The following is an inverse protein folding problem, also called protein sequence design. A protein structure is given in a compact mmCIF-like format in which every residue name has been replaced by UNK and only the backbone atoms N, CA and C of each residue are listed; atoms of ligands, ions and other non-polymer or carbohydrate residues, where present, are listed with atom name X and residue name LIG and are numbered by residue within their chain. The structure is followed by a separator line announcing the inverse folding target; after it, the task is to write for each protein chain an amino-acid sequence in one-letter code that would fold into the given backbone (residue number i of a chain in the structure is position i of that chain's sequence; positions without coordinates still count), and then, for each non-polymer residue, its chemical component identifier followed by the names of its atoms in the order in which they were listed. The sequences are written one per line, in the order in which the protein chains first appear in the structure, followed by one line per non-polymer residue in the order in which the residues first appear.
data_IF_385569089761
#
_entry.id   IF_385569089761
#
_cell.length_a   1.000
_cell.length_b   1.000
_cell.length_c   1.000
_cell.angle_alpha   90.00
_cell.angle_beta   90.00
_cell.angle_gamma   90.00
#
_symmetry.space_group_name_H-M   'P 1'
#
loop_
_entity.id
_entity.type
_entity.pdbx_description
1 polymer ?
#
# COMPACT_ATOMS: atom_id res chain seq x y z
N UNK A 1 11.80 13.55 -26.59
CA UNK A 1 10.12 14.13 -27.36
C UNK A 1 9.15 13.17 -28.27
N UNK A 2 10.24 11.80 -28.65
CA UNK A 2 9.60 10.90 -29.33
C UNK A 2 8.76 9.81 -28.85
N UNK A 3 9.53 9.61 -27.24
CA UNK A 3 8.34 8.88 -26.80
C UNK A 3 7.54 9.92 -26.09
N UNK A 4 7.64 10.77 -25.65
CA UNK A 4 6.01 11.62 -25.09
C UNK A 4 4.91 11.46 -26.34
N UNK A 5 5.32 11.76 -27.47
CA UNK A 5 4.55 11.69 -28.89
C UNK A 5 3.48 10.51 -28.93
N UNK A 6 4.76 9.04 -28.75
CA UNK A 6 4.15 8.07 -28.92
C UNK A 6 3.24 7.17 -27.65
N UNK A 7 3.33 8.12 -26.57
CA UNK A 7 2.69 7.81 -25.48
C UNK A 7 1.37 8.61 -25.51
N UNK A 8 1.19 9.57 -26.50
CA UNK A 8 0.36 10.38 -26.63
C UNK A 8 -0.06 11.42 -25.29
N UNK A 9 1.09 11.36 -24.83
CA UNK A 9 1.08 12.81 -23.86
C UNK A 9 1.05 13.91 -24.79
N UNK A 10 -0.26 14.65 -24.89
CA UNK A 10 0.28 16.10 -25.73
C UNK A 10 -0.14 17.51 -25.27
N UNK A 11 -0.27 17.39 -23.51
CA UNK A 11 -0.53 18.73 -22.60
C UNK A 11 0.15 18.09 -21.66
N UNK A 12 0.84 19.21 -20.93
CA UNK A 12 1.52 18.94 -19.59
C UNK A 12 0.28 18.94 -18.40
N UNK A 13 0.36 18.38 -17.48
CA UNK A 13 -0.74 18.86 -16.35
C UNK A 13 -0.54 20.00 -15.45
N UNK A 14 -1.37 20.76 -15.14
CA UNK A 14 -0.57 22.02 -13.88
C UNK A 14 0.44 21.12 -13.09
N UNK A 15 0.69 20.42 -12.11
CA UNK A 15 2.08 19.95 -11.52
C UNK A 15 3.01 20.18 -12.53
N UNK A 16 3.26 19.58 -13.85
CA UNK A 16 3.99 19.56 -14.13
C UNK A 16 4.88 20.78 -15.12
N UNK A 17 3.58 21.68 -15.37
CA UNK A 17 4.26 23.00 -15.51
C UNK A 17 4.72 23.66 -14.79
N UNK A 18 4.54 23.55 -13.73
CA UNK A 18 4.79 24.00 -12.39
C UNK A 18 6.35 23.20 -11.74
N UNK A 19 6.22 22.31 -11.98
CA UNK A 19 7.52 21.69 -11.36
C UNK A 19 8.70 21.55 -11.51
N UNK A 20 8.55 21.07 -13.51
CA UNK A 20 9.27 20.34 -14.47
C UNK A 20 10.43 21.42 -14.16
N UNK A 21 10.42 22.79 -14.67
CA UNK A 21 11.18 23.83 -14.78
C UNK A 21 12.26 23.78 -13.41
N UNK A 22 11.47 23.66 -12.71
CA UNK A 22 12.47 23.78 -11.23
C UNK A 22 13.83 22.64 -11.06
N UNK A 23 12.59 21.11 -10.98
CA UNK A 23 13.78 20.35 -11.37
C UNK A 23 14.46 19.60 -12.49
N UNK A 24 14.17 20.90 -13.34
CA UNK A 24 15.15 20.61 -14.45
C UNK A 24 16.63 21.38 -14.05
N UNK A 25 16.18 22.60 -13.20
CA UNK A 25 17.73 23.94 -12.69
C UNK A 25 18.56 22.72 -11.44
N UNK A 26 17.90 21.68 -11.46
CA UNK A 26 18.62 20.93 -10.14
C UNK A 26 17.80 21.19 -8.51
N UNK A 27 16.74 22.01 -8.42
CA UNK A 27 16.08 22.32 -6.88
C UNK A 27 15.34 21.14 -6.76
N UNK A 28 15.74 21.46 -5.40
CA UNK A 28 15.00 20.19 -4.04
C UNK A 28 13.28 21.19 -4.39
N UNK A 29 12.44 20.35 -4.70
CA UNK A 29 10.83 20.69 -4.84
C UNK A 29 10.07 20.11 -3.50
N UNK A 30 9.34 20.06 -3.21
CA UNK A 30 8.09 19.77 -2.64
C UNK A 30 6.59 20.15 -3.04
N UNK A 31 6.09 19.19 -3.48
CA UNK A 31 4.76 18.96 -4.33
C UNK A 31 3.56 18.90 -3.79
N UNK A 32 2.77 19.69 -3.38
CA UNK A 32 1.46 19.30 -2.91
C UNK A 32 0.56 18.71 -4.16
N UNK A 33 0.09 17.94 -4.30
CA UNK A 33 -0.70 17.25 -5.59
C UNK A 33 -1.03 15.86 -4.93
N UNK A 34 -2.61 15.67 -5.37
CA UNK A 34 -3.25 14.52 -5.24
C UNK A 34 -2.82 13.17 -6.13
N UNK A 35 -3.58 11.92 -5.89
CA UNK A 35 -2.79 11.09 -7.27
C UNK A 35 -3.39 11.41 -8.16
N UNK A 36 -2.99 11.07 -9.39
CA UNK A 36 -3.38 11.10 -10.79
C UNK A 36 -3.52 12.48 -11.24
N UNK A 37 -2.59 13.43 -10.69
CA UNK A 37 -2.28 14.74 -10.97
C UNK A 37 -1.44 14.53 -12.27
N UNK A 38 -0.18 13.42 -12.48
CA UNK A 38 0.85 13.65 -13.42
C UNK A 38 2.46 13.66 -12.70
N UNK A 39 2.12 13.22 -11.22
CA UNK A 39 3.08 13.50 -10.81
C UNK A 39 4.79 13.05 -11.51
N UNK A 40 3.94 11.13 -11.60
CA UNK A 40 5.35 10.49 -12.22
C UNK A 40 6.20 11.21 -13.20
N UNK A 41 5.64 11.53 -14.15
CA UNK A 41 5.73 12.52 -15.30
C UNK A 41 6.89 14.01 -14.54
N UNK A 42 6.30 14.17 -13.93
CA UNK A 42 6.89 15.59 -13.00
C UNK A 42 8.29 15.55 -12.76
N UNK A 43 8.71 14.65 -11.83
CA UNK A 43 9.55 13.96 -11.76
C UNK A 43 10.47 13.22 -12.33
N UNK A 44 10.05 12.08 -13.58
CA UNK A 44 10.35 11.59 -14.11
C UNK A 44 10.91 11.62 -15.59
N UNK A 45 10.54 12.96 -16.61
CA UNK A 45 11.05 13.53 -17.27
C UNK A 45 12.30 14.13 -17.25
N UNK A 46 12.13 15.19 -16.28
CA UNK A 46 13.84 15.62 -15.89
C UNK A 46 14.45 14.40 -15.23
N UNK A 47 14.66 13.38 -14.54
CA UNK A 47 15.30 12.53 -14.35
C UNK A 47 15.56 11.38 -15.55
N UNK A 48 14.81 11.12 -16.75
CA UNK A 48 15.31 10.25 -17.47
C UNK A 48 16.20 11.56 -18.31
N UNK A 49 15.97 12.99 -18.59
CA UNK A 49 16.72 13.61 -19.63
C UNK A 49 17.95 13.66 -18.55
N UNK A 50 18.09 14.05 -17.87
CA UNK A 50 19.76 13.80 -16.91
C UNK A 50 20.43 12.27 -17.32
N UNK A 51 19.43 11.39 -16.99
CA UNK A 51 20.38 10.28 -16.27
C UNK A 51 20.59 9.41 -18.33
N UNK A 52 20.05 10.04 -19.75
CA UNK A 52 20.36 9.93 -21.00
C UNK A 52 21.77 10.65 -21.55
N UNK A 53 22.30 11.62 -20.61
CA UNK A 53 23.71 12.05 -21.04
C UNK A 53 24.46 11.26 -20.11
N UNK A 54 24.09 10.41 -19.49
CA UNK A 54 25.45 10.11 -18.93
C UNK A 54 25.58 8.06 -19.71
N UNK A 55 26.61 8.32 -20.55
CA UNK A 55 27.13 7.43 -21.70
C UNK A 55 27.99 6.56 -20.86
N UNK A 56 27.77 6.02 -19.55
CA UNK A 56 28.49 4.92 -18.67
C UNK A 56 27.33 4.30 -17.95
N UNK A 57 27.52 2.70 -17.71
CA UNK A 57 26.78 1.99 -16.59
C UNK A 57 26.74 2.52 -15.10
N UNK A 58 26.16 2.47 -13.81
CA UNK A 58 26.40 2.97 -13.08
C UNK A 58 27.31 1.66 -12.10
N UNK A 59 28.43 1.88 -11.02
CA UNK A 59 28.99 1.17 -10.57
C UNK A 59 28.14 -0.09 -10.03
N UNK A 60 28.65 -1.27 -9.85
CA UNK A 60 28.38 -2.43 -9.04
C UNK A 60 27.66 -2.09 -7.80
N UNK A 61 26.36 -3.15 -7.65
CA UNK A 61 25.24 -2.44 -6.20
C UNK A 61 25.24 -0.77 -6.26
N UNK A 62 25.21 0.11 -6.46
CA UNK A 62 24.62 1.45 -6.80
C UNK A 62 23.36 1.62 -7.76
N UNK A 63 22.97 2.76 -7.92
CA UNK A 63 22.00 3.41 -8.51
C UNK A 63 22.50 4.93 -8.29
N UNK A 64 21.56 5.54 -9.32
CA UNK A 64 22.08 7.12 -9.17
C UNK A 64 20.51 7.86 -9.02
N UNK A 65 19.27 7.24 -9.00
CA UNK A 65 18.10 7.84 -8.25
C UNK A 65 17.18 6.09 -7.68
N UNK A 66 17.14 7.08 -6.95
CA UNK A 66 16.09 6.40 -5.51
C UNK A 66 14.85 6.98 -5.97
N UNK A 67 13.45 6.41 -6.16
CA UNK A 67 11.91 6.72 -5.99
C UNK A 67 11.64 5.56 -4.82
N UNK A 68 11.02 6.27 -3.59
CA UNK A 68 10.54 5.84 -2.80
C UNK A 68 8.75 6.10 -2.98
N UNK A 69 7.73 4.91 -2.63
CA UNK A 69 6.65 4.97 -2.59
C UNK A 69 6.08 3.86 -1.82
N UNK A 70 4.84 3.82 -1.01
CA UNK A 70 4.49 3.29 0.21
C UNK A 70 4.04 1.77 -0.60
N UNK A 71 3.46 1.87 -1.23
CA UNK A 71 3.03 0.28 -2.25
C UNK A 71 3.80 -0.34 -3.35
N UNK A 72 3.87 -1.76 -3.44
CA UNK A 72 4.38 -2.57 -4.50
C UNK A 72 3.58 -2.05 -5.92
N UNK A 73 2.21 -1.81 -5.73
CA UNK A 73 1.82 -1.20 -7.05
C UNK A 73 1.81 -0.13 -7.62
N UNK A 74 2.09 0.97 -6.18
CA UNK A 74 2.89 2.07 -7.18
C UNK A 74 4.02 2.41 -7.47
N UNK A 75 4.69 1.35 -6.50
CA UNK A 75 6.11 1.00 -7.07
C UNK A 75 6.46 0.40 -9.24
N UNK A 76 5.45 -0.75 -8.97
CA UNK A 76 5.11 -1.48 -10.18
C UNK A 76 4.91 0.02 -10.93
N UNK A 77 4.05 0.44 -11.13
CA UNK A 77 3.21 2.11 -11.78
C UNK A 77 4.45 2.83 -12.24
N UNK A 78 4.49 3.31 -10.93
CA UNK A 78 6.10 4.48 -11.58
C UNK A 78 6.96 3.95 -12.11
N UNK A 79 7.48 2.34 -12.40
CA UNK A 79 8.82 1.74 -12.79
C UNK A 79 7.71 1.39 -14.39
N UNK A 80 6.81 0.63 -14.47
CA UNK A 80 6.17 1.08 -15.97
C UNK A 80 5.78 1.90 -16.33
N UNK A 81 5.43 3.22 -16.15
CA UNK A 81 5.34 4.45 -16.41
C UNK A 81 6.57 5.20 -16.79
N UNK A 82 8.06 4.76 -16.21
CA UNK A 82 9.27 5.36 -16.26
C UNK A 82 9.68 3.94 -18.01
N UNK A 83 9.52 2.94 -17.76
CA UNK A 83 9.99 1.40 -18.64
C UNK A 83 9.26 2.59 -20.54
N UNK A 84 8.43 3.29 -20.16
CA UNK A 84 7.77 3.66 -21.20
C UNK A 84 8.51 4.48 -22.01
N UNK A 85 9.50 5.03 -21.61
CA UNK A 85 10.49 6.52 -21.86
C UNK A 85 11.81 5.66 -21.98
N UNK A 86 12.28 4.25 -21.42
CA UNK A 86 13.91 3.94 -21.50
C UNK A 86 13.76 2.90 -22.23
N UNK A 87 12.26 2.38 -22.91
CA UNK A 87 12.49 1.39 -23.94
C UNK A 87 13.59 2.20 -25.35
N UNK A 88 14.58 1.09 -25.30
CA UNK A 88 15.65 1.28 -26.28
C UNK A 88 16.65 2.16 -26.07
N UNK A 89 17.10 2.16 -25.07
CA UNK A 89 17.62 3.27 -24.45
C UNK A 89 18.71 1.89 -23.36
N UNK A 90 20.13 2.54 -22.66
CA UNK A 90 20.30 1.81 -22.00
C UNK A 90 20.04 2.00 -20.37
N UNK A 91 19.16 3.18 -20.65
CA UNK A 91 18.68 3.41 -18.77
C UNK A 91 18.08 1.90 -18.15
N UNK A 92 18.80 1.63 -17.08
CA UNK A 92 18.31 0.65 -15.89
C UNK A 92 16.89 0.58 -15.41
N UNK A 93 15.90 0.04 -15.17
CA UNK A 93 15.07 0.80 -13.51
C UNK A 93 14.88 -0.80 -13.03
N UNK A 94 15.13 -0.70 -11.96
CA UNK A 94 14.87 -2.10 -11.06
C UNK A 94 13.59 -1.40 -9.85
N UNK A 95 12.86 -2.96 -9.60
CA UNK A 95 11.90 -2.51 -8.96
C UNK A 95 12.34 -3.40 -7.62
N UNK A 96 11.77 -3.04 -6.42
CA UNK A 96 12.55 -3.03 -5.05
C UNK A 96 11.10 -3.30 -4.23
N UNK A 97 10.79 -4.46 -3.78
CA UNK A 97 9.13 -4.89 -3.41
C UNK A 97 9.11 -5.93 -2.26
N UNK A 98 8.68 -5.83 -1.00
CA UNK A 98 8.45 -6.92 -0.22
C UNK A 98 7.75 -7.77 -0.88
N UNK A 99 7.26 -8.98 0.01
CA UNK A 99 6.75 -10.23 -1.36
C UNK A 99 7.35 -10.86 -2.51
N UNK A 100 8.04 -10.11 -2.82
CA UNK A 100 9.07 -11.07 -3.68
C UNK A 100 10.65 -11.34 -3.40
N UNK A 101 10.75 -12.48 -4.35
CA UNK A 101 12.22 -13.20 -3.41
C UNK A 101 13.43 -12.32 -3.47
N UNK A 102 13.77 -11.99 -2.27
CA UNK A 102 15.20 -11.11 -2.12
C UNK A 102 16.33 -11.64 -2.99
N UNK A 103 16.83 -13.02 -3.05
CA UNK A 103 17.96 -13.05 -3.65
C UNK A 103 17.64 -12.53 -5.56
N UNK A 104 16.73 -12.77 -6.30
CA UNK A 104 16.29 -12.09 -7.27
C UNK A 104 16.81 -10.84 -6.90
N UNK A 105 16.12 -9.70 -6.27
CA UNK A 105 16.31 -8.57 -6.11
C UNK A 105 17.59 -8.31 -6.18
N UNK A 106 18.94 -9.13 -5.50
CA UNK A 106 20.01 -8.28 -4.72
C UNK A 106 20.81 -9.10 -6.45
N UNK A 107 20.74 -10.02 -7.23
CA UNK A 107 20.94 -10.28 -7.95
C UNK A 107 21.08 -9.11 -9.65
N UNK A 108 19.52 -8.57 -9.62
CA UNK A 108 19.26 -7.43 -10.46
C UNK A 108 20.46 -6.40 -9.68
N UNK A 109 20.86 -5.76 -8.80
CA UNK A 109 21.45 -4.74 -8.50
C UNK A 109 22.88 -5.15 -8.85
N UNK A 110 23.22 -6.42 -8.50
CA UNK A 110 24.68 -6.92 -8.24
C UNK A 110 25.23 -5.92 -9.55
N UNK A 111 24.88 -5.81 -10.86
CA UNK A 111 25.27 -4.54 -11.69
C UNK A 111 25.24 -3.57 -11.85
N UNK A 112 24.56 -3.12 -10.64
CA UNK A 112 24.23 -1.70 -10.44
C UNK A 112 23.04 -1.09 -11.58
N UNK A 113 22.36 0.16 -11.44
CA UNK A 113 20.91 0.45 -11.85
C UNK A 113 20.48 1.48 -12.02
N UNK A 114 20.09 2.16 -12.64
CA UNK A 114 20.28 3.93 -13.23
C UNK A 114 19.09 4.42 -12.33
N UNK A 115 17.76 4.03 -12.30
CA UNK A 115 16.99 4.08 -11.54
C UNK A 115 16.00 2.75 -10.64
N UNK A 116 16.35 3.23 -9.19
CA UNK A 116 15.51 1.98 -8.15
C UNK A 116 14.36 2.88 -7.86
N UNK A 117 13.40 1.71 -8.42
CA UNK A 117 12.12 2.52 -7.39
C UNK A 117 11.73 1.51 -6.51
N UNK A 118 10.99 1.96 -4.93
CA UNK A 118 11.39 0.90 -3.86
C UNK A 118 10.47 1.43 -2.94
N UNK A 119 9.69 -0.07 -2.35
CA UNK A 119 9.12 0.27 -0.92
C UNK A 119 10.14 0.42 0.03
N UNK A 120 10.33 1.49 1.31
CA UNK A 120 11.14 1.68 2.54
C UNK A 120 11.36 0.25 3.08
N UNK A 121 10.90 -0.39 3.69
CA UNK A 121 11.26 -1.71 4.25
C UNK A 121 12.23 -2.33 3.59
N UNK A 122 11.41 -3.25 2.44
CA UNK A 122 11.86 -3.84 1.42
C UNK A 122 13.71 -3.65 1.34
N UNK A 123 13.84 -1.88 1.06
CA UNK A 123 15.16 -1.33 0.86
C UNK A 123 15.94 -1.40 1.88
N UNK A 124 15.51 -1.13 3.36
CA UNK A 124 16.34 -1.22 4.41
C UNK A 124 16.46 -2.91 4.44
N UNK A 125 15.55 -3.76 4.22
CA UNK A 125 16.19 -5.48 4.40
C UNK A 125 17.64 -5.43 3.12
N UNK A 126 17.74 -5.03 2.23
CA UNK A 126 18.88 -5.05 0.93
C UNK A 126 19.87 -3.94 1.44
N UNK A 127 19.92 -2.69 2.63
CA UNK A 127 20.58 -2.26 3.15
C UNK A 127 21.75 -2.95 4.19
N UNK A 128 21.19 -3.62 4.79
CA UNK A 128 21.18 -4.33 6.38
C UNK A 128 21.92 -5.42 5.43
N UNK A 129 21.79 -5.97 4.63
CA UNK A 129 22.61 -7.11 3.90
C UNK A 129 24.06 -6.69 2.61
N UNK A 130 23.73 -5.43 2.92
CA UNK A 130 24.94 -4.58 1.79
C UNK A 130 24.64 -5.20 0.48
N UNK A 131 23.50 -5.45 -0.02
CA UNK A 131 22.93 -5.89 -1.37
C UNK A 131 23.07 -4.52 -2.65
N UNK A 132 22.87 -3.01 -1.60
CA UNK A 132 22.56 -1.84 -2.20
C UNK A 132 23.72 -1.38 -1.52
N UNK A 133 24.39 -0.01 -2.11
CA UNK A 133 25.08 1.27 -1.56
C UNK A 133 24.05 2.51 -2.24
N UNK A 134 23.76 3.43 -1.30
CA UNK A 134 23.15 4.48 -1.89
C UNK A 134 24.18 5.63 -2.05
N UNK A 135 25.38 5.66 -1.82
CA UNK A 135 26.70 6.67 -2.11
C UNK A 135 26.57 7.52 -3.95
N UNK A 136 25.97 7.13 -4.29
CA UNK A 136 26.37 7.57 -5.79
C UNK A 136 24.60 7.80 -6.39
N UNK A 137 23.65 7.77 -5.30
CA UNK A 137 22.22 7.99 -5.17
C UNK A 137 22.22 10.09 -5.57
N UNK A 138 22.02 10.66 -6.42
CA UNK A 138 22.80 11.96 -6.98
C UNK A 138 20.71 12.87 -7.06
N UNK A 139 19.75 11.59 -7.56
CA UNK A 139 18.34 12.07 -7.26
C UNK A 139 17.40 10.85 -6.55
N UNK A 140 16.61 11.64 -5.40
CA UNK A 140 15.95 11.12 -4.80
C UNK A 140 14.40 11.71 -4.80
N UNK A 141 13.25 10.78 -4.93
CA UNK A 141 12.04 10.98 -4.69
C UNK A 141 11.43 10.40 -3.46
N UNK A 142 10.43 11.36 -2.66
CA UNK A 142 9.14 10.55 -2.09
C UNK A 142 8.30 10.96 -2.71
N UNK A 143 7.52 10.05 -3.36
CA UNK A 143 6.58 9.92 -3.62
C UNK A 143 5.41 9.34 -2.41
N UNK A 144 4.20 9.98 -2.48
CA UNK A 144 2.88 10.05 -1.37
C UNK A 144 3.78 9.73 -0.27
N UNK A 145 4.11 10.73 0.27
CA UNK A 145 5.15 11.13 1.67
C UNK A 145 4.29 10.83 2.55
N UNK A 146 3.00 11.30 2.42
CA UNK A 146 1.89 11.18 3.76
C UNK A 146 1.22 9.40 3.82
N UNK A 147 1.39 8.86 2.77
CA UNK A 147 0.58 7.35 2.93
C UNK A 147 2.22 6.72 3.26
N UNK A 148 3.49 7.08 3.34
CA UNK A 148 4.05 6.18 3.49
C UNK A 148 4.24 6.72 5.21
N UNK A 149 4.13 7.88 5.46
CA UNK A 149 3.58 8.04 7.32
C UNK A 149 2.45 7.16 8.02
N UNK A 150 1.62 7.16 7.12
CA UNK A 150 0.12 6.65 7.75
C UNK A 150 0.58 4.55 7.92
N UNK A 151 1.45 4.31 6.76
CA UNK A 151 1.89 2.91 6.85
C UNK A 151 2.98 2.97 7.78
N UNK A 152 3.42 3.79 9.06
CA UNK A 152 4.47 3.93 9.65
C UNK A 152 6.01 3.63 9.33
N UNK A 153 6.02 4.23 7.77
CA UNK A 153 7.67 3.92 7.49
C UNK A 153 8.27 4.94 8.28
N UNK A 154 8.05 5.95 9.18
CA UNK A 154 8.78 7.15 9.48
C UNK A 154 10.06 6.61 9.95
N UNK A 155 10.42 5.74 11.10
CA UNK A 155 11.41 4.83 11.09
C UNK A 155 12.57 4.25 10.39
N UNK A 156 11.78 3.63 8.99
CA UNK A 156 12.41 3.16 7.72
C UNK A 156 12.88 4.54 6.58
N UNK A 157 12.29 5.69 7.19
CA UNK A 157 12.89 6.78 6.06
C UNK A 157 13.80 7.51 6.62
N UNK A 158 13.53 8.11 8.00
CA UNK A 158 14.83 8.29 9.10
C UNK A 158 16.36 7.46 8.81
N UNK A 159 16.02 6.48 9.06
CA UNK A 159 17.63 5.10 8.36
C UNK A 159 17.62 5.47 7.02
N UNK A 160 16.67 5.41 6.04
CA UNK A 160 17.65 5.31 4.70
C UNK A 160 18.04 6.62 4.63
N UNK A 161 17.28 7.59 5.16
CA UNK A 161 18.84 9.29 5.21
C UNK A 161 19.94 8.89 5.50
N UNK A 162 19.94 8.56 6.22
CA UNK A 162 21.74 7.99 6.83
C UNK A 162 22.38 7.61 5.77
N UNK A 163 21.85 6.86 4.70
CA UNK A 163 22.89 5.96 3.49
C UNK A 163 22.64 7.14 2.25
N UNK A 164 21.65 8.04 2.34
CA UNK A 164 22.08 9.20 1.56
C UNK A 164 22.90 10.14 1.01
N UNK A 165 23.79 10.23 0.27
CA UNK A 165 24.73 11.31 0.11
C UNK A 165 24.03 12.73 0.19
N UNK A 166 25.05 13.81 1.08
CA UNK A 166 24.75 14.98 1.32
C UNK A 166 24.29 16.07 -0.27
N UNK A 167 25.08 15.52 -1.53
CA UNK A 167 24.74 16.45 -2.62
C UNK A 167 23.96 15.41 -3.72
N UNK A 168 22.86 15.72 -3.46
CA UNK A 168 21.96 15.52 -3.83
C UNK A 168 20.68 16.26 -4.70
N UNK A 169 20.04 16.10 -5.38
CA UNK A 169 18.45 16.71 -5.99
C UNK A 169 17.58 15.66 -4.68
N UNK A 170 16.17 16.43 -3.96
CA UNK A 170 15.46 15.80 -3.47
C UNK A 170 14.22 16.53 -3.73
N UNK A 171 12.76 15.29 -4.41
CA UNK A 171 11.76 15.66 -4.60
C UNK A 171 10.81 15.27 -3.82
N UNK A 172 10.26 15.85 -2.93
CA UNK A 172 9.10 14.94 -2.08
C UNK A 172 7.82 15.93 -2.26
N UNK A 173 6.79 14.46 -2.74
CA UNK A 173 5.65 14.66 -3.47
C UNK A 173 4.54 14.17 -2.13
N UNK A 174 3.42 15.10 -1.60
CA UNK A 174 2.49 14.44 -0.58
C UNK A 174 1.19 15.10 -1.21
N UNK A 175 0.05 14.65 -0.40
CA UNK A 175 -1.36 15.13 -0.80
C UNK A 175 -1.71 15.82 -0.45
N UNK A 176 -1.21 15.99 1.32
CA UNK A 176 -1.61 16.44 2.86
C UNK A 176 -0.17 17.15 3.71
N UNK A 177 -0.30 18.11 4.11
CA UNK A 177 1.13 18.79 4.84
C UNK A 177 1.09 18.41 6.57
N UNK A 178 0.77 17.55 7.49
CA UNK A 178 0.64 17.38 8.18
C UNK A 178 1.94 17.68 9.14
N UNK A 179 2.64 18.12 10.05
CA UNK A 179 3.45 18.47 10.78
C UNK A 179 4.61 16.92 10.63
N UNK A 180 4.47 15.90 10.58
CA UNK A 180 5.37 14.74 10.27
C UNK A 180 5.89 15.06 8.87
N UNK A 181 5.46 15.25 8.04
CA UNK A 181 5.35 15.97 6.79
C UNK A 181 6.70 16.97 6.60
N UNK A 182 6.46 18.28 7.15
CA UNK A 182 7.56 19.47 7.82
C UNK A 182 8.79 18.43 8.15
N UNK A 183 8.48 18.05 9.37
CA UNK A 183 9.72 16.99 9.98
C UNK A 183 10.33 16.77 9.16
N UNK A 184 9.94 15.75 8.39
CA UNK A 184 10.23 14.89 6.80
C UNK A 184 10.91 15.37 5.99
N UNK A 185 10.43 16.74 5.52
CA UNK A 185 10.78 17.50 4.25
C UNK A 185 11.81 17.89 4.96
N UNK A 186 12.13 19.01 6.10
CA UNK A 186 13.33 19.32 6.68
C UNK A 186 14.78 18.60 6.54
N UNK A 187 14.16 16.88 7.12
CA UNK A 187 15.42 16.22 6.90
C UNK A 187 16.16 15.88 5.23
N UNK A 188 15.21 15.72 4.76
CA UNK A 188 15.53 15.28 3.46
C UNK A 188 15.70 16.95 2.32
N UNK A 189 15.31 17.47 1.97
CA UNK A 189 15.06 18.59 1.60
C UNK A 189 15.54 20.04 2.10
N UNK A 190 16.52 20.18 1.32
CA UNK A 190 17.38 21.59 0.98
C UNK A 190 16.77 23.35 0.36
N UNK A 191 16.21 24.03 1.00
CA UNK A 191 15.92 25.53 0.44
C UNK A 191 15.15 24.83 -0.76
N UNK A 192 14.05 23.95 -0.53
CA UNK A 192 13.21 23.78 -1.59
C UNK A 192 11.76 24.63 -1.82
N UNK A 193 11.96 24.29 -3.56
CA UNK A 193 10.57 25.24 -4.05
C UNK A 193 9.81 24.32 -3.78
N UNK A 194 8.20 25.09 -3.78
CA UNK A 194 7.19 24.81 -2.95
C UNK A 194 5.90 24.89 -3.94
N UNK A 195 5.35 23.77 -4.88
CA UNK A 195 4.70 23.93 -5.87
C UNK A 195 3.28 23.02 -5.16
N UNK A 196 2.24 23.80 -5.57
CA UNK A 196 0.92 23.99 -4.97
C UNK A 196 0.15 23.89 -6.22
N UNK A 197 -0.56 22.79 -6.99
CA UNK A 197 -1.61 22.72 -8.01
C UNK A 197 -2.99 22.77 -7.38
N UNK A 198 -3.30 22.56 -5.83
CA UNK A 198 -4.33 22.25 -5.50
C UNK A 198 -4.42 22.54 -4.19
N UNK A 199 -5.49 23.29 -3.17
CA UNK A 199 -5.53 23.37 -1.58
C UNK A 199 -5.20 21.76 -1.34
N UNK A 200 -4.38 22.13 0.15
CA UNK A 200 -4.86 20.38 1.11
C UNK A 200 -5.85 19.77 1.17
N UNK A 201 -6.70 18.46 0.80
CA UNK A 201 -8.08 18.05 1.68
C UNK A 201 -9.06 18.65 0.64
N UNK A 202 -8.57 19.36 -0.61
CA UNK A 202 -10.59 20.07 -1.04
C UNK A 202 -10.74 18.57 -1.78
N UNK A 203 -11.54 18.20 -2.58
CA UNK A 203 -11.54 16.84 -3.19
C UNK A 203 -11.73 17.60 -4.36
N UNK A 204 -11.86 16.61 -5.48
CA UNK A 204 -11.78 17.22 -7.04
C UNK A 204 -13.20 17.59 -7.04
N UNK A 205 -13.12 19.04 -7.70
CA UNK A 205 -14.43 19.90 -8.05
C UNK A 205 -15.61 18.54 -8.96
N UNK A 206 -14.85 17.79 -9.53
CA UNK A 206 -15.61 17.35 -10.28
C UNK A 206 -16.18 15.84 -9.86
N UNK A 207 -16.25 15.36 -8.57
CA UNK A 207 -16.55 14.50 -7.53
C UNK A 207 -18.22 14.66 -7.18
N UNK A 208 -19.34 13.96 -7.44
CA UNK A 208 -20.01 14.03 -7.40
C UNK A 208 -20.33 13.34 -5.72
N UNK A 209 -20.56 13.94 -4.59
CA UNK A 209 -20.65 13.66 -3.10
C UNK A 209 -21.72 13.41 -2.44
N UNK A 210 -22.18 12.35 -1.50
CA UNK A 210 -23.35 12.16 -0.68
C UNK A 210 -23.20 11.00 0.34
N UNK A 211 -23.49 11.39 1.16
CA UNK A 211 -24.23 10.54 2.71
C UNK A 211 -25.07 9.98 2.40
N UNK A 212 -25.15 8.52 2.86
CA UNK A 212 -26.31 8.11 3.23
C UNK A 212 -26.67 7.58 4.65
N UNK A 213 -27.32 7.54 5.36
CA UNK A 213 -27.61 6.98 6.53
C UNK A 213 -28.21 6.02 6.83
N UNK A 214 -27.66 4.82 7.46
CA UNK A 214 -28.12 3.55 7.19
C UNK A 214 -27.54 2.93 8.73
N UNK A 215 -27.91 1.78 9.18
CA UNK A 215 -27.96 0.92 9.82
C UNK A 215 -26.92 -0.10 9.20
N UNK A 216 -25.59 -0.26 10.22
CA UNK A 216 -24.53 -1.51 9.68
C UNK A 216 -25.54 -2.56 8.99
N UNK A 217 -26.37 -3.28 9.62
CA UNK A 217 -26.74 -4.62 9.14
C UNK A 217 -27.49 -4.18 7.90
N UNK A 218 -28.15 -2.83 7.48
CA UNK A 218 -28.52 -2.77 6.05
C UNK A 218 -27.64 -2.09 4.69
N UNK A 219 -26.35 -2.09 5.16
CA UNK A 219 -25.49 -1.48 4.10
C UNK A 219 -25.08 -2.03 3.36
N UNK A 220 -25.10 -3.29 3.30
CA UNK A 220 -25.17 -4.68 2.10
C UNK A 220 -26.18 -4.51 0.99
N UNK A 221 -27.12 -4.22 1.45
CA UNK A 221 -28.44 -4.52 0.64
C UNK A 221 -28.86 -2.96 0.15
N UNK A 222 -28.08 -1.88 0.78
CA UNK A 222 -28.20 -0.49 0.00
C UNK A 222 -26.88 -0.32 -0.75
N UNK A 223 -26.21 -0.80 -0.72
CA UNK A 223 -25.02 -0.83 -1.48
C UNK A 223 -25.27 -1.89 -3.19
N UNK A 224 -25.75 -3.33 -2.79
CA UNK A 224 -26.65 -3.91 -3.63
C UNK A 224 -27.91 -2.79 -4.35
N UNK A 225 -28.64 -2.65 -4.40
CA UNK A 225 -29.28 -1.17 -4.75
C UNK A 225 -28.78 0.21 -5.02
N UNK A 226 -27.43 0.29 -5.18
CA UNK A 226 -26.59 1.34 -5.91
C UNK A 226 -26.04 0.69 -7.29
N UNK A 227 -25.53 -0.97 -6.46
CA UNK A 227 -24.45 -1.21 -7.90
C UNK A 227 -25.68 -1.63 -8.85
N UNK A 228 -27.02 -2.00 -8.73
CA UNK A 228 -27.92 -2.21 -9.75
C UNK A 228 -28.41 -1.08 -10.37
N UNK A 229 -28.24 0.75 -10.03
CA UNK A 229 -28.53 1.21 -10.88
C UNK A 229 -27.48 1.72 -11.82
N UNK A 230 -26.27 1.40 -11.66
CA UNK A 230 -25.40 1.31 -12.50
C UNK A 230 -24.71 0.05 -12.80
N UNK A 231 -25.62 -0.71 -13.72
CA UNK A 231 -24.75 -2.17 -14.46
C UNK A 231 -23.19 -1.33 -15.25
N UNK A 232 -23.19 -2.49 -15.05
CA UNK A 232 -21.47 -2.55 -15.92
C UNK A 232 -20.75 -1.08 -16.18
N UNK A 233 -20.60 -0.73 -14.95
CA UNK A 233 -19.64 0.58 -13.95
C UNK A 233 -19.19 0.17 -13.16
N UNK A 234 -17.79 0.35 -13.48
CA UNK A 234 -16.78 0.15 -12.28
C UNK A 234 -16.99 0.98 -11.22
N UNK A 235 -16.94 -0.18 -9.93
CA UNK A 235 -17.09 0.61 -8.73
C UNK A 235 -16.27 -0.12 -7.68
N UNK A 236 -15.93 0.80 -6.84
CA UNK A 236 -14.85 0.77 -5.63
C UNK A 236 -15.03 0.65 -4.28
N UNK A 237 -15.34 -0.42 -3.54
CA UNK A 237 -15.94 -0.40 -2.66
C UNK A 237 -14.22 -0.37 -1.27
N UNK A 238 -14.86 0.77 -0.39
CA UNK A 238 -13.97 0.11 0.39
C UNK A 238 -14.72 0.36 1.81
N UNK A 239 -14.20 -0.95 2.40
CA UNK A 239 -14.31 -1.73 3.53
C UNK A 239 -13.52 -1.22 4.50
N UNK A 240 -13.52 -1.09 6.25
CA UNK A 240 -12.44 -1.13 6.94
C UNK A 240 -11.48 -2.41 7.28
N UNK A 241 -11.77 -3.68 6.96
CA UNK A 241 -11.52 -4.99 7.67
C UNK A 241 -11.12 -5.47 6.49
N UNK A 242 -9.80 -6.42 6.69
CA UNK A 242 -9.63 -7.68 5.33
C UNK A 242 -10.57 -8.49 5.54
N UNK A 243 -11.50 -9.08 7.15
CA UNK A 243 -12.36 -9.55 6.73
C UNK A 243 -13.67 -9.52 6.00
N UNK A 244 -14.13 -8.34 6.67
CA UNK A 244 -15.38 -7.61 5.81
C UNK A 244 -15.39 -7.11 4.76
N UNK A 245 -14.34 -6.92 4.36
CA UNK A 245 -13.87 -6.78 2.76
C UNK A 245 -14.02 -8.05 2.08
N UNK A 246 -13.63 -9.03 2.36
CA UNK A 246 -13.82 -10.82 2.21
C UNK A 246 -15.17 -10.95 1.96
N UNK A 247 -15.72 -10.90 3.24
CA UNK A 247 -17.20 -11.40 3.41
C UNK A 247 -18.32 -10.54 2.53
N UNK A 248 -17.83 -9.16 2.34
CA UNK A 248 -18.84 -8.63 1.20
C UNK A 248 -18.29 -8.95 -0.05
N UNK A 249 -17.10 -9.18 -0.23
CA UNK A 249 -17.14 -9.54 -1.95
C UNK A 249 -17.84 -10.84 -1.96
N UNK A 250 -17.39 -12.17 -1.29
CA UNK A 250 -18.40 -13.10 -1.57
C UNK A 250 -20.03 -12.74 -1.33
N UNK A 251 -20.20 -12.16 -0.47
CA UNK A 251 -21.95 -11.92 -0.72
C UNK A 251 -22.12 -11.52 -2.10
N UNK A 252 -21.62 -10.44 -2.53
CA UNK A 252 -21.85 -9.46 -4.14
C UNK A 252 -21.77 -10.65 -4.95
N UNK A 253 -21.24 -11.09 -4.93
CA UNK A 253 -20.87 -12.79 -5.77
C UNK A 253 -21.75 -13.30 -5.67
N UNK A 254 -22.15 -13.87 -4.89
CA UNK A 254 -23.61 -14.77 -4.60
C UNK A 254 -24.72 -13.73 -5.00
N UNK A 255 -25.13 -12.57 -4.97
CA UNK A 255 -26.03 -11.91 -5.60
C UNK A 255 -25.90 -11.65 -7.09
N UNK A 256 -24.71 -12.41 -7.53
CA UNK A 256 -24.47 -11.96 -8.87
C UNK A 256 -23.77 -11.25 -10.09
N UNK A 257 -23.13 -10.39 -8.75
CA UNK A 257 -21.92 -9.32 -9.08
C UNK A 257 -20.78 -10.05 -9.82
N UNK A 258 -19.80 -10.15 -10.70
CA UNK A 258 -18.65 -9.64 -11.40
C UNK A 258 -17.85 -9.01 -10.14
N UNK A 259 -17.58 -9.63 -8.63
CA UNK A 259 -16.64 -8.73 -7.84
C UNK A 259 -15.64 -9.30 -7.44
N UNK A 260 -14.36 -8.78 -7.13
CA UNK A 260 -12.80 -9.13 -6.67
C UNK A 260 -12.84 -8.88 -5.27
N UNK A 261 -11.83 -9.23 -4.71
CA UNK A 261 -11.30 -8.14 -3.31
C UNK A 261 -9.78 -7.97 -3.20
N UNK A 262 -9.07 -7.22 -3.01
CA UNK A 262 -8.12 -7.15 -2.33
C UNK A 262 -7.86 -6.53 -0.92
N UNK A 263 -7.19 -6.76 -0.16
CA UNK A 263 -6.87 -6.73 1.04
C UNK A 263 -5.39 -7.48 1.56
N UNK A 264 -4.98 -7.25 3.00
CA UNK A 264 -3.47 -7.32 3.58
C UNK A 264 -3.30 -9.38 3.39
N UNK A 265 -4.42 -10.35 3.47
CA UNK A 265 -4.73 -11.21 3.28
C UNK A 265 -4.36 -12.17 1.82
N UNK A 266 -4.35 -11.53 1.14
CA UNK A 266 -4.31 -11.51 0.01
C UNK A 266 -2.81 -12.12 -0.89
N UNK A 267 -2.39 -12.55 -1.53
CA UNK A 267 -1.22 -13.15 -1.85
C UNK A 267 -0.82 -12.14 -3.47
N UNK A 268 0.37 -11.27 -3.38
CA UNK A 268 0.38 -10.64 -4.69
C UNK A 268 0.05 -11.16 -5.83
N UNK A 269 0.68 -12.46 -6.09
CA UNK A 269 -0.19 -12.62 -7.39
C UNK A 269 -1.60 -12.61 -7.55
N UNK A 270 -2.42 -12.92 -6.51
CA UNK A 270 -3.92 -12.79 -6.18
C UNK A 270 -4.20 -11.26 -6.73
N UNK A 271 -3.45 -10.76 -5.73
CA UNK A 271 -3.85 -8.84 -6.22
C UNK A 271 -3.39 -8.35 -7.17
N UNK A 272 -2.53 -8.72 -8.25
CA UNK A 272 -2.02 -8.72 -9.03
C UNK A 272 -3.08 -9.18 -10.22
N UNK A 273 -3.69 -10.26 -10.02
CA UNK A 273 -4.41 -10.82 -10.76
C UNK A 273 -5.81 -10.23 -10.90
N UNK A 274 -6.51 -9.83 -9.94
CA UNK A 274 -7.34 -8.94 -9.50
C UNK A 274 -7.45 -7.73 -10.02
N UNK A 275 -6.52 -7.59 -9.75
CA UNK A 275 -6.28 -5.99 -10.50
C UNK A 275 -6.51 -5.66 -11.96
N UNK A 276 -5.65 -6.53 -12.73
CA UNK A 276 -5.91 -6.94 -14.14
C UNK A 276 -7.07 -7.63 -14.75
N UNK A 277 -7.99 -8.25 -13.88
CA UNK A 277 -9.44 -8.78 -14.12
C UNK A 277 -10.08 -7.37 -13.86
N UNK A 278 -9.96 -6.46 -12.83
CA UNK A 278 -10.92 -5.29 -12.84
C UNK A 278 -10.25 -3.93 -14.31
N UNK A 279 -9.22 -4.12 -14.02
CA UNK A 279 -8.72 -3.26 -15.29
C UNK A 279 -9.08 -3.44 -16.64
N UNK A 280 -9.38 -4.83 -16.92
CA UNK A 280 -9.88 -5.42 -18.12
C UNK A 280 -11.44 -4.99 -18.09
N UNK A 281 -12.15 -5.14 -17.24
CA UNK A 281 -13.62 -4.63 -17.45
C UNK A 281 -14.15 -6.41 -17.27
N UNK A 282 -13.11 -6.97 -16.74
CA UNK A 282 -14.32 -8.89 -16.25
C UNK A 282 -14.64 -8.68 -15.19
N UNK A 283 -14.49 -7.66 -14.01
CA UNK A 283 -14.84 -7.45 -12.73
C UNK A 283 -15.50 -6.00 -13.28
N UNK A 284 -16.59 -6.07 -12.67
CA UNK A 284 -17.64 -4.29 -12.50
C UNK A 284 -17.29 -3.77 -10.87
N UNK A 285 -16.90 -4.69 -9.82
CA UNK A 285 -16.67 -4.30 -8.29
C UNK A 285 -15.65 -4.54 -7.65
N UNK A 286 -14.80 -3.88 -7.09
CA UNK A 286 -13.28 -3.98 -6.36
C UNK A 286 -13.88 -3.62 -4.91
N UNK A 287 -13.79 -4.93 -3.83
CA UNK A 287 -14.12 -4.14 -2.62
C UNK A 287 -12.31 -4.52 -2.06
N UNK A 288 -12.01 -3.09 -1.79
CA UNK A 288 -10.70 -3.19 -1.18
C UNK A 288 -10.25 -2.27 0.34
N UNK A 289 -9.35 -2.81 1.02
CA UNK A 289 -9.11 -1.95 2.44
C UNK A 289 -8.18 -0.84 1.84
N UNK A 290 -8.20 0.30 2.72
CA UNK A 290 -7.40 1.49 2.82
C UNK A 290 -6.19 0.98 2.04
N UNK A 291 -5.51 0.32 3.01
CA UNK A 291 -3.91 -0.36 2.72
C UNK A 291 -3.69 -0.60 1.64
N UNK A 292 -4.37 -1.47 0.95
CA UNK A 292 -4.73 -2.42 -0.08
C UNK A 292 -4.88 -1.52 -1.55
N UNK A 293 -5.74 -0.45 -1.09
CA UNK A 293 -6.32 0.50 -2.09
C UNK A 293 -5.13 1.43 -2.40
N UNK A 294 -4.54 1.74 -1.99
CA UNK A 294 -3.64 2.84 -1.64
C UNK A 294 -2.38 2.35 -3.15
N UNK A 295 -1.90 3.99 -3.57
CA UNK A 295 -1.46 3.49 -4.58
C UNK A 295 -1.61 3.06 -6.22
N UNK A 296 -3.11 2.38 -6.21
CA UNK A 296 -3.67 1.65 -7.30
C UNK A 296 -4.15 2.70 -8.10
N UNK A 297 -3.57 3.13 -9.38
CA UNK A 297 -4.03 3.73 -10.49
C UNK A 297 -4.83 2.51 -11.09
N UNK A 298 -6.74 3.29 -11.29
CA UNK A 298 -7.34 2.30 -12.19
C UNK A 298 -7.95 3.95 -12.58
N UNK A 299 -8.07 3.79 -14.13
CA UNK A 299 -8.99 4.52 -14.80
C UNK A 299 -10.47 3.46 -15.50
N UNK A 300 -11.15 4.74 -15.14
CA UNK A 300 -12.47 4.22 -15.55
C UNK A 300 -13.92 3.93 -14.35
N UNK A 301 -12.64 4.02 -12.82
CA UNK A 301 -13.79 4.07 -11.72
C UNK A 301 -14.52 5.50 -12.47
N UNK A 302 -16.16 4.83 -11.94
CA UNK A 302 -17.22 5.62 -11.61
C UNK A 302 -17.72 6.20 -10.35
N UNK A 303 -17.56 4.97 -9.76
CA UNK A 303 -18.08 4.91 -8.52
C UNK A 303 -17.33 4.64 -7.59
N UNK A 304 -17.24 5.17 -6.36
CA UNK A 304 -16.11 5.27 -5.26
C UNK A 304 -17.55 4.99 -3.71
N UNK A 305 -17.53 4.24 -3.25
CA UNK A 305 -18.39 3.23 -2.33
C UNK A 305 -17.63 3.50 -0.92
N UNK A 306 -17.62 4.37 0.08
CA UNK A 306 -16.92 3.83 1.49
C UNK A 306 -18.24 3.39 2.29
N UNK A 307 -18.08 2.10 2.04
CA UNK A 307 -19.25 1.15 2.90
C UNK A 307 -18.63 1.13 4.60
N UNK A 308 -17.32 1.41 4.49
CA UNK A 308 -17.55 1.93 6.19
C UNK A 308 -16.75 3.29 6.05
N UNK A 309 -16.90 4.63 7.22
CA UNK A 309 -15.84 5.86 7.40
C UNK A 309 -14.65 4.79 7.55
N UNK A 310 -13.73 5.56 6.81
CA UNK A 310 -12.26 5.68 7.16
C UNK A 310 -12.05 5.92 8.64
N UNK A 311 -10.81 5.60 9.69
CA UNK A 311 -10.57 6.15 10.64
C UNK A 311 -10.00 7.22 10.58
N UNK A 312 -8.98 7.64 9.97
CA UNK A 312 -8.60 8.69 9.14
C UNK A 312 -9.33 9.77 8.30
N UNK A 313 -9.64 10.88 8.79
CA UNK A 313 -10.39 11.58 7.64
C UNK A 313 -9.68 11.70 6.16
N UNK A 314 -8.49 12.20 6.38
CA UNK A 314 -7.49 12.05 4.94
C UNK A 314 -7.85 11.28 4.02
N UNK A 315 -7.94 9.94 4.55
CA UNK A 315 -7.94 8.58 3.70
C UNK A 315 -9.52 8.84 3.00
N UNK A 316 -10.23 9.56 3.52
CA UNK A 316 -11.89 9.61 2.67
C UNK A 316 -11.49 10.64 1.39
N UNK A 317 -10.43 11.34 1.29
CA UNK A 317 -10.47 12.41 0.30
C UNK A 317 -9.41 11.67 -0.76
N UNK A 318 -8.29 10.51 -0.07
CA UNK A 318 -7.65 9.74 -1.30
C UNK A 318 -8.42 8.61 -1.63
N UNK A 319 -9.82 8.04 -0.97
CA UNK A 319 -10.69 7.20 -1.48
C UNK A 319 -11.27 7.93 -2.39
N UNK A 320 -11.75 9.07 -2.45
CA UNK A 320 -12.67 9.63 -3.53
C UNK A 320 -12.41 10.13 -4.67
N UNK A 321 -10.72 10.43 -4.62
CA UNK A 321 -9.76 10.87 -5.70
C UNK A 321 -9.41 9.52 -6.29
N UNK A 322 -9.88 8.36 -6.49
CA UNK A 322 -10.15 6.98 -7.52
C UNK A 322 -10.96 7.31 -8.35
N UNK A 323 -11.96 7.91 -8.40
CA UNK A 323 -12.58 8.66 -9.28
C UNK A 323 -12.58 9.73 -9.88
N UNK A 324 -13.36 10.11 -10.76
CA UNK A 324 -12.90 11.53 -12.05
C UNK A 324 -11.43 11.90 -12.29
N UNK A 325 -10.83 11.07 -12.86
CA UNK A 325 -9.37 11.26 -13.33
C UNK A 325 -9.53 10.97 -14.41
N UNK A 326 -8.69 12.11 -14.91
CA UNK A 326 -8.57 12.36 -16.69
C UNK A 326 -9.67 13.03 -16.92
N UNK A 327 -9.78 14.01 -16.45
CA UNK A 327 -10.89 14.99 -16.71
C UNK A 327 -12.99 14.29 -16.82
N UNK A 328 -12.54 12.83 -16.30
CA UNK A 328 -14.07 12.35 -16.17
C UNK A 328 -14.70 12.58 -15.30
N UNK A 329 -15.89 12.88 -15.12
CA UNK A 329 -16.89 12.50 -13.80
C UNK A 329 -17.30 11.65 -12.83
N UNK A 330 -17.22 11.72 -11.41
CA UNK A 330 -17.15 10.69 -10.96
C UNK A 330 -18.19 10.76 -9.91
N UNK A 331 -18.74 10.06 -8.93
CA UNK A 331 -19.68 9.33 -7.94
C UNK A 331 -19.14 9.24 -7.12
N UNK A 332 -19.22 9.72 -5.82
CA UNK A 332 -18.68 9.29 -4.24
C UNK A 332 -19.82 8.98 -3.05
N UNK A 333 -19.99 7.44 -2.52
CA UNK A 333 -21.26 7.60 -1.66
C UNK A 333 -20.53 7.18 -0.51
N UNK A 334 -20.94 7.69 0.71
CA UNK A 334 -20.65 7.03 2.06
C UNK A 334 -21.65 6.51 2.65
N UNK A 335 -21.63 5.30 3.22
CA UNK A 335 -22.79 4.84 4.13
C UNK A 335 -22.58 5.18 5.81
N UNK A 336 -23.34 5.81 6.21
CA UNK A 336 -22.91 5.99 7.63
C UNK A 336 -24.01 5.31 8.63
N UNK A 337 -23.54 4.67 9.57
CA UNK A 337 -24.12 3.94 10.46
C UNK A 337 -23.87 4.58 12.29
N UNK A 338 -24.53 4.28 13.02
CA UNK A 338 -24.59 5.62 14.17
C UNK A 338 -23.19 5.46 14.67
N UNK A 339 -22.53 4.26 14.71
CA UNK A 339 -20.49 3.92 15.51
C UNK A 339 -20.22 4.55 14.59
N UNK A 340 -20.48 5.39 13.19
CA UNK A 340 -19.22 6.14 12.18
C UNK A 340 -19.48 7.41 12.57
N UNK A 341 -20.39 7.98 13.39
CA UNK A 341 -20.82 9.64 13.29
C UNK A 341 -19.77 10.66 13.57
N UNK A 342 -19.01 9.66 14.44
CA UNK A 342 -17.51 10.10 15.00
C UNK A 342 -16.78 10.53 14.10
N UNK A 343 -15.97 9.50 13.00
CA UNK A 343 -15.52 9.67 12.04
C UNK A 343 -16.14 10.22 10.89
N UNK A 344 -17.71 10.78 10.66
CA UNK A 344 -17.99 11.15 9.63
C UNK A 344 -18.00 12.89 9.44
N UNK A 345 -18.09 12.68 10.68
CA UNK A 345 -17.98 14.48 11.32
C UNK A 345 -16.80 14.79 11.70
N UNK A 346 -15.53 13.85 11.65
CA UNK A 346 -14.09 14.32 11.40
C UNK A 346 -13.66 14.79 9.80
N UNK A 347 -14.05 14.06 8.85
CA UNK A 347 -14.46 14.02 7.59
C UNK A 347 -15.15 15.71 7.02
N UNK A 348 -16.29 15.93 7.08
CA UNK A 348 -16.47 17.06 6.94
C UNK A 348 -15.67 18.27 7.71
N UNK A 349 -14.97 18.01 9.05
CA UNK A 349 -14.39 19.06 9.32
C UNK A 349 -13.29 19.14 8.63
N UNK A 350 -12.20 18.08 8.02
CA UNK A 350 -11.43 18.17 7.11
C UNK A 350 -11.44 18.87 5.80
N UNK A 351 -13.18 18.82 5.29
CA UNK A 351 -13.58 18.92 4.24
C UNK A 351 -13.88 20.42 4.12
N UNK A 352 -14.16 21.36 5.44
CA UNK A 352 -14.70 22.30 6.10
C UNK A 352 -16.24 22.34 4.60
N UNK A 353 -16.93 21.56 4.36
CA UNK A 353 -17.93 21.67 4.39
C UNK A 353 -18.82 20.36 4.47
N UNK A 354 -20.12 20.87 4.70
CA UNK A 354 -20.96 19.22 5.00
C UNK A 354 -21.02 18.57 3.45
N UNK A 355 -21.06 17.01 3.53
CA UNK A 355 -21.47 16.41 2.89
C UNK A 355 -23.18 16.16 2.41
N UNK A 356 -23.68 16.24 1.19
CA UNK A 356 -24.77 16.41 1.29
C UNK A 356 -25.38 15.14 1.05
N UNK A 357 -26.94 15.47 1.98
CA UNK A 357 -27.79 14.01 2.20
C UNK A 357 -28.33 13.23 1.11
N UNK A 358 -28.03 12.03 0.56
CA UNK A 358 -28.87 11.54 -0.01
C UNK A 358 -30.00 10.87 0.08
N UNK A 359 -29.62 10.04 1.19
CA UNK A 359 -30.39 8.91 1.86
C UNK A 359 -30.51 8.47 3.42
N UNK A 360 -31.53 8.30 3.99
CA UNK A 360 -32.07 8.31 5.41
C UNK A 360 -31.91 9.63 6.22
N UNK A 361 -31.53 9.84 7.22
CA UNK A 361 -31.53 10.91 7.92
C UNK A 361 -30.63 10.78 9.33
N UNK A 362 -29.76 12.10 9.66
CA UNK A 362 -29.01 11.72 10.38
C UNK A 362 -29.31 11.44 11.74
N UNK A 363 -28.62 10.77 12.43
CA UNK A 363 -28.69 9.74 13.64
C UNK A 363 -28.79 10.63 15.01
N UNK A 364 -29.28 10.37 15.87
CA UNK A 364 -29.96 11.17 16.69
C UNK A 364 -28.65 11.16 18.10
N UNK A 365 -28.33 11.91 18.81
CA UNK A 365 -27.04 11.70 19.46
C UNK A 365 -27.26 10.26 20.65
N UNK A 366 -28.50 10.17 20.97
CA UNK A 366 -28.43 9.36 21.86
C UNK A 366 -28.50 8.00 21.37
N UNK A 367 -28.61 7.81 20.32
CA UNK A 367 -28.43 6.54 19.32
C UNK A 367 -26.96 6.57 19.11
N UNK A 368 -26.49 7.53 18.65
CA UNK A 368 -24.96 7.73 18.22
C UNK A 368 -24.06 7.32 19.56
N UNK A 369 -24.49 7.50 20.82
CA UNK A 369 -24.19 7.29 22.01
C UNK A 369 -24.23 6.17 22.85
N UNK A 370 -25.21 5.59 22.41
CA UNK A 370 -25.67 3.76 22.62
C UNK A 370 -25.36 2.90 21.56
N UNK A 371 -24.54 3.55 20.17
CA UNK A 371 -23.94 2.24 19.67
C UNK A 371 -22.48 1.91 19.70
N UNK A 372 -22.53 0.50 19.69
CA UNK A 372 -20.84 -0.11 19.88
C UNK A 372 -19.80 0.23 19.12
N UNK A 373 -18.68 1.24 19.72
CA UNK A 373 -17.63 1.83 19.10
C UNK A 373 -16.93 0.73 17.93
N UNK A 374 -16.84 1.19 16.69
CA UNK A 374 -15.67 -0.22 16.33
C UNK A 374 -14.55 -0.58 16.59
N UNK A 375 -14.56 -1.73 17.02
CA UNK A 375 -13.28 -2.31 17.45
C UNK A 375 -13.22 -2.74 18.94
N UNK A 376 -14.78 -2.71 20.05
CA UNK A 376 -15.20 -2.81 20.89
C UNK A 376 -15.21 -4.36 21.03
N UNK A 377 -15.20 -5.34 21.89
CA UNK A 377 -15.85 -6.47 22.18
C UNK A 377 -17.44 -6.36 22.48
N UNK A 378 -18.44 -6.64 22.23
CA UNK A 378 -19.51 -6.34 22.75
C UNK A 378 -19.42 -6.84 24.20
N UNK A 379 -19.57 -5.96 25.06
CA UNK A 379 -19.71 -5.82 26.73
C UNK A 379 -20.95 -7.36 26.73
N UNK A 380 -20.46 -8.23 27.14
CA UNK A 380 -21.68 -9.37 27.55
C UNK A 380 -22.38 -8.62 28.90
N UNK A 381 -23.85 -8.52 28.39
CA UNK A 381 -24.54 -8.12 29.70
C UNK A 381 -24.47 -8.87 30.84
N UNK A 382 -24.33 -8.49 31.77
CA UNK A 382 -24.61 -9.32 32.89
C UNK A 382 -25.74 -9.66 32.84
N UNK A 383 -26.15 -11.58 32.86
CA UNK A 383 -27.42 -11.85 33.47
C UNK A 383 -27.53 -11.03 34.71
N UNK A 384 -29.02 -11.08 34.90
CA UNK A 384 -29.88 -11.02 36.15
C UNK A 384 -29.41 -11.49 37.10
N UNK A 385 -28.48 -11.49 38.45
CA UNK A 385 -28.50 -12.68 39.43
C UNK A 385 -29.98 -12.58 39.97
N UNK A 386 -30.87 -13.18 39.39
CA UNK A 386 -32.06 -13.48 40.33
C UNK A 386 -31.81 -14.31 42.08
N UNK A 387 -31.64 -13.86 42.69
CA UNK A 387 -31.23 -14.17 44.25
C UNK A 387 -32.70 -15.24 44.63
N UNK A 388 -31.97 -16.15 45.36
CA UNK A 388 -33.00 -16.26 46.11
C UNK A 388 -31.79 -17.79 46.91
N UNK A 389 -31.57 -17.24 48.23
CA UNK A 389 -30.29 -18.10 49.40
C UNK A 389 -31.58 -18.97 49.87
N UNK A 390 -31.42 -20.12 49.91
CA UNK A 390 -31.79 -20.78 51.17
C UNK A 390 -30.61 -21.30 52.08
N UNK A 391 -31.13 -20.72 53.41
CA UNK A 391 -30.73 -20.54 54.52
C UNK A 391 -30.03 -22.34 55.08
N UNK A 392 -29.13 -22.58 55.78
CA UNK A 392 -29.04 -23.43 56.88
C UNK A 392 -28.72 -24.99 56.75
N UNK A 393 -27.06 -25.41 56.77
CA UNK A 393 -27.12 -26.30 58.57
C UNK A 393 -26.10 -26.69 58.03
N UNK A 394 -25.00 -26.95 59.33
CA UNK A 394 -23.44 -26.99 59.83
C UNK A 394 -22.40 -27.94 59.67
N UNK A 395 -21.65 -27.36 59.67
CA UNK A 395 -20.14 -27.90 60.44
C UNK A 395 -19.71 -29.90 60.42
N UNK A 396 -18.46 -30.26 59.85
CA UNK A 396 -18.28 -30.89 60.24
C UNK A 396 -16.64 -30.70 59.69
N UNK A 397 -16.16 -30.76 60.88
CA UNK A 397 -14.32 -30.55 60.88
C UNK A 397 -13.85 -31.82 60.21
N UNK A 398 -12.88 -31.76 59.36
CA UNK A 398 -12.09 -32.57 59.19
C UNK A 398 -10.34 -32.11 58.82
N UNK A 399 -9.47 -32.94 60.06
CA UNK A 399 -8.32 -32.85 59.99
C UNK A 399 -6.92 -33.05 59.04
N UNK A 400 -6.27 -32.41 59.10
CA UNK A 400 -5.39 -32.27 58.37
C UNK A 400 -4.34 -33.23 57.88
N UNK A 401 -4.06 -33.89 56.50
CA UNK A 401 -3.42 -34.94 56.68
C UNK A 401 -1.79 -34.35 55.92
N UNK A 402 -0.69 -35.40 56.18
CA UNK A 402 0.96 -34.95 56.33
C UNK A 402 1.50 -34.96 55.16
N UNK A 403 2.71 -34.57 55.15
CA UNK A 403 3.83 -34.73 54.13
C UNK A 403 4.43 -35.86 53.79
N UNK A 404 4.98 -36.39 52.88
CA UNK A 404 5.62 -36.98 52.75
C UNK A 404 5.88 -37.59 51.53
N UNK A 405 6.80 -38.06 50.49
CA UNK A 405 7.93 -38.14 50.69
C UNK A 405 8.65 -38.26 49.35
N UNK A 406 9.60 -37.91 49.06
CA UNK A 406 10.55 -37.95 47.98
C UNK A 406 10.82 -39.14 47.51
N UNK A 407 10.74 -39.62 46.01
CA UNK A 407 11.32 -41.14 45.72
C UNK A 407 11.89 -40.19 44.41
N UNK A 408 13.68 -40.62 44.50
CA UNK A 408 14.53 -40.56 43.51
C UNK A 408 14.41 -41.36 42.29
N UNK A 409 15.25 -40.36 40.94
CA UNK A 409 15.80 -41.68 39.89
C UNK A 409 16.71 -42.76 40.34
N UNK A 410 16.26 -44.07 38.91
CA UNK A 410 17.66 -43.96 38.63
C UNK A 410 18.25 -43.49 37.33
N UNK A 411 19.49 -43.35 37.07
CA UNK A 411 20.14 -43.40 35.93
C UNK A 411 21.09 -44.55 35.74
N UNK A 412 20.51 -45.56 34.63
CA UNK A 412 21.78 -46.08 33.60
C UNK A 412 21.11 -45.84 32.21
N UNK A 413 22.72 -45.97 31.53
CA UNK A 413 24.02 -46.37 31.62
C UNK A 413 24.05 -46.16 30.17
N UNK A 414 25.32 -45.57 30.03
CA UNK A 414 26.02 -46.09 28.55
C UNK A 414 26.93 -47.60 28.80
N UNK A 415 27.17 -47.92 27.51
CA UNK A 415 28.25 -48.62 27.04
C UNK A 415 29.02 -48.22 26.10
N UNK A 416 30.37 -47.68 25.90
CA UNK A 416 30.83 -47.62 24.73
C UNK A 416 31.40 -48.91 24.11
N UNK A 417 31.48 -48.70 22.43
CA UNK A 417 32.47 -49.95 21.45
C UNK A 417 32.39 -49.57 20.68
N UNK A 418 33.33 -48.75 19.97
CA UNK A 418 34.13 -48.61 18.45
C UNK A 418 34.92 -50.18 18.54
N UNK A 419 35.81 -50.55 17.28
CA UNK A 419 35.98 -50.09 16.07
C UNK A 419 36.13 -50.94 14.83
N UNK A 420 35.98 -50.25 13.46
CA UNK A 420 36.71 -51.35 12.60
C UNK A 420 35.61 -51.35 11.33
N UNK A 421 35.96 -50.79 10.06
CA UNK A 421 36.91 -50.68 9.21
C UNK A 421 36.61 -51.27 7.95
N UNK A 422 37.19 -50.20 6.86
CA UNK A 422 37.78 -50.74 5.84
C UNK A 422 36.47 -50.62 4.50
N UNK A 423 36.69 -50.57 3.88
CA UNK A 423 37.01 -50.07 2.35
C UNK A 423 36.61 -49.06 0.98
N UNK A 424 37.20 -48.33 0.42
CA UNK A 424 37.00 -47.85 -0.62
C UNK A 424 38.06 -49.08 -1.46
N UNK A 425 36.65 -49.23 -2.58
CA UNK A 425 38.11 -48.74 -3.94
C UNK A 425 36.85 -48.32 -5.30
N UNK A 426 37.73 -47.33 -5.89
CA UNK A 426 38.10 -47.94 -7.53
C UNK A 426 37.03 -47.04 -8.56
N UNK A 427 37.14 -46.05 -9.31
CA UNK A 427 37.72 -45.78 -10.62
C UNK A 427 37.04 -47.16 -11.54
N UNK A 428 36.73 -46.27 -12.63
CA UNK A 428 36.71 -46.24 -14.02
C UNK A 428 36.66 -44.75 -15.16
N UNK A 429 37.74 -44.59 -15.37
CA UNK A 429 37.53 -43.99 -16.64
C UNK A 429 37.80 -44.47 -17.66
N UNK A 430 36.69 -44.06 -18.72
CA UNK A 430 36.73 -44.14 -20.54
C UNK A 430 36.44 -43.04 -20.95
N UNK A 431 37.22 -42.51 -21.69
CA UNK A 431 37.28 -41.50 -22.77
C UNK A 431 36.97 -41.96 -23.94
N UNK A 432 37.67 -41.26 -24.60
CA UNK A 432 36.67 -40.25 -25.89
C UNK A 432 36.75 -41.25 -27.12
N UNK A 433 35.38 -40.71 -28.10
CA UNK A 433 35.63 -40.66 -29.58
C UNK A 433 35.08 -39.90 -30.31
N UNK A 434 35.94 -39.77 -30.87
CA UNK A 434 35.94 -38.36 -32.78
C UNK A 434 35.08 -39.37 -33.53
N UNK A 435 34.83 -38.71 -34.35
CA UNK A 435 34.38 -38.69 -35.83
C UNK A 435 33.36 -37.82 -36.22
N UNK A 436 33.98 -36.99 -37.15
CA UNK A 436 33.91 -36.62 -38.27
C UNK A 436 32.93 -37.09 -39.31
N UNK A 437 33.03 -35.52 -40.04
CA UNK A 437 32.27 -35.18 -41.46
C UNK A 437 31.16 -35.15 -41.87
N UNK A 438 30.54 -33.69 -42.46
CA UNK A 438 30.67 -33.22 -43.36
C UNK A 438 29.13 -33.37 -44.39
N UNK A 439 28.68 -32.26 -44.74
CA UNK A 439 28.43 -31.68 -45.86
C UNK A 439 26.81 -31.49 -45.95
N UNK A 440 26.69 -30.54 -46.46
CA UNK A 440 25.41 -30.13 -46.96
C UNK A 440 24.89 -28.93 -47.08
#
# INVERSE_FOLDING_TARGET
MQGLAKAQFTQPTPIQVEAIPYVMQGRDLMGLAQTGTGKTLAFGLPLLHRLLGVGHPPPPRTIRALILAPTRELVTQIATNLELFTKGTPVKVVTITGGASINRQTERLARGADIMVATPGRLIDLLDRNAVVLDHTGYLVLDEADQMLDMGFIHSLRKIARFLPLKRQTLLFSATMPKLIEELAHTYLREPVKVQVAPPGKPVEKIAQGVHFTPQGDKAKLLESYLQKHPSEQALVFGRTKHGSEKLMKLLVSWGFKAGSIHGNKSQNQRDRTLTEFRDGALDVLVATDVAARGIDIPGVRHVYNYDMPNVPENYVHRIGRTARAGAEGSAVAFVAPAEMEEFRAVEKLLKQPIPVIGGAPWAADIVAAAPRPGQKPRQGGRPKTGAKPQGKPQAKAQPKPQGAAKAHPRAGRPAGAPGGHAAPKRAARGPRRGDAARG
#
